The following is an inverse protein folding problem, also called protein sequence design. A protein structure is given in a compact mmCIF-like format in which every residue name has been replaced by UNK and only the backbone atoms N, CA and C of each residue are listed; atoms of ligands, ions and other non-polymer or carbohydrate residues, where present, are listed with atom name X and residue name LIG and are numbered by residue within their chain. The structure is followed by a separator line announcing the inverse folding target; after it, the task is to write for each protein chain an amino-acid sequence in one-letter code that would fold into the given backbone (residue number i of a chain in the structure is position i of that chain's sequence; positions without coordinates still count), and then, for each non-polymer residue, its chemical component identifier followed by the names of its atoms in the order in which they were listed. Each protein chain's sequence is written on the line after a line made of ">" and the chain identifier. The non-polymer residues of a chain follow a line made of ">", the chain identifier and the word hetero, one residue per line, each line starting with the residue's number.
data_IF_684397938273
#
_entry.id   IF_684397938273
#
_cell.length_a   1.000
_cell.length_b   1.000
_cell.length_c   1.000
_cell.angle_alpha   90.00
_cell.angle_beta   90.00
_cell.angle_gamma   90.00
#
_symmetry.space_group_name_H-M   'P 1'
#
loop_
_entity.id
_entity.type
_entity.pdbx_description
1 polymer ?
#
# COMPACT_ATOMS: atom_id res chain seq x y z
N UNK A 1 -12.56 7.64 -2.65
CA UNK A 1 -11.51 8.12 -1.82
C UNK A 1 -9.81 7.81 -1.23
N UNK A 2 -9.06 8.16 -0.67
CA UNK A 2 -8.11 8.84 -0.88
C UNK A 2 -7.44 8.51 0.68
N UNK A 3 -6.54 7.59 1.11
CA UNK A 3 -6.14 7.65 2.71
C UNK A 3 -4.57 7.64 3.00
N UNK A 4 -3.46 8.55 3.71
CA UNK A 4 -2.44 8.66 3.72
C UNK A 4 -2.10 7.86 4.89
N UNK A 5 -1.75 6.81 5.08
CA UNK A 5 -1.60 5.63 6.61
C UNK A 5 0.71 5.57 6.51
N UNK A 6 0.87 5.16 7.71
CA UNK A 6 2.14 5.49 7.84
C UNK A 6 2.23 3.45 8.01
N UNK A 7 3.61 3.68 7.76
CA UNK A 7 4.80 2.79 7.28
C UNK A 7 5.31 2.09 8.62
N UNK A 8 5.66 0.85 9.19
CA UNK A 8 6.53 0.80 10.28
C UNK A 8 7.46 -0.44 9.98
N UNK A 9 8.77 -0.55 10.18
CA UNK A 9 9.71 -1.36 9.91
C UNK A 9 10.82 -1.10 8.75
N UNK A 10 10.82 -1.85 8.22
CA UNK A 10 12.04 -1.42 7.08
C UNK A 10 11.52 -2.05 5.84
N UNK A 11 11.62 -0.98 4.39
CA UNK A 11 11.41 -1.09 3.28
C UNK A 11 12.07 -0.56 2.70
N UNK A 12 12.44 -1.12 1.53
CA UNK A 12 13.46 -0.55 0.24
C UNK A 12 12.75 -0.06 -1.23
N UNK A 13 13.31 0.73 -1.83
CA UNK A 13 12.99 1.05 -2.86
C UNK A 13 12.31 0.24 -3.97
N UNK A 14 13.16 -0.80 -4.54
CA UNK A 14 12.66 -1.81 -5.02
C UNK A 14 11.33 -2.77 -4.58
N UNK A 15 11.41 -2.79 -3.42
CA UNK A 15 9.85 -3.64 -2.55
C UNK A 15 9.14 -2.89 -2.64
N UNK A 16 9.09 -1.22 -2.42
CA UNK A 16 7.93 -0.56 -2.56
C UNK A 16 7.51 -0.09 -3.97
N UNK A 17 8.18 -0.34 -4.73
CA UNK A 17 7.84 -0.05 -6.42
C UNK A 17 7.33 -1.46 -6.77
N UNK A 18 7.67 -2.41 -6.36
CA UNK A 18 6.85 -4.02 -6.05
C UNK A 18 5.45 -3.90 -5.69
N UNK A 19 5.46 -3.35 -4.05
CA UNK A 19 3.97 -3.26 -3.60
C UNK A 19 2.94 -1.95 -4.33
N UNK A 20 3.57 -0.88 -5.00
CA UNK A 20 3.24 -0.03 -5.77
C UNK A 20 2.11 -1.18 -7.07
N UNK A 21 3.24 -1.38 -7.90
CA UNK A 21 2.98 -1.65 -9.22
C UNK A 21 1.57 -3.02 -8.59
N UNK A 22 1.76 -3.97 -7.56
CA UNK A 22 0.69 -5.00 -6.99
C UNK A 22 -0.45 -4.25 -6.72
N UNK A 23 -0.67 -3.00 -6.13
CA UNK A 23 -1.84 -2.96 -5.46
C UNK A 23 -2.43 -1.55 -6.38
N UNK A 24 -2.02 -0.86 -7.71
CA UNK A 24 -2.61 -0.57 -8.61
C UNK A 24 -3.43 -1.34 -9.78
N UNK A 25 -2.80 -2.59 -9.40
CA UNK A 25 -3.56 -3.89 -10.09
C UNK A 25 -4.90 -3.99 -9.33
N UNK A 26 -4.99 -3.45 -8.11
CA UNK A 26 -6.41 -4.57 -7.52
C UNK A 26 -7.42 -3.77 -8.24
N UNK A 27 -8.91 -4.37 -8.28
CA UNK A 27 -10.01 -3.81 -8.33
C UNK A 27 -10.08 -2.48 -7.92
N UNK A 28 -10.99 -1.70 -8.80
CA UNK A 28 -11.15 -0.41 -7.61
C UNK A 28 -10.20 0.53 -7.03
N UNK A 29 -9.01 0.34 -7.58
CA UNK A 29 -8.05 1.37 -6.88
C UNK A 29 -7.60 2.26 -8.11
N UNK A 30 -7.85 3.24 -7.93
CA UNK A 30 -7.23 4.71 -8.97
C UNK A 30 -5.94 4.98 -8.95
N UNK A 31 -5.34 4.88 -7.24
CA UNK A 31 -4.15 5.25 -7.50
C UNK A 31 -3.56 4.55 -6.47
N UNK A 32 -2.11 4.54 -6.12
CA UNK A 32 -1.37 4.01 -5.08
C UNK A 32 -0.04 4.70 -5.34
N UNK A 33 0.32 4.77 -3.66
CA UNK A 33 2.12 5.35 -3.94
C UNK A 33 2.45 5.10 -2.30
N UNK A 34 3.94 4.83 -2.80
CA UNK A 34 4.57 4.00 -1.27
C UNK A 34 5.85 4.98 -1.82
N UNK A 35 6.26 5.36 -0.55
CA UNK A 35 6.73 6.33 -0.11
C UNK A 35 8.06 5.73 1.00
N UNK A 36 9.24 4.69 0.36
CA UNK A 36 9.99 4.35 1.27
C UNK A 36 11.00 5.36 2.05
N UNK A 37 10.80 6.42 1.85
CA UNK A 37 11.80 7.50 2.41
C UNK A 37 11.18 8.21 3.86
N UNK A 38 9.56 8.05 3.20
CA UNK A 38 9.04 8.83 4.41
C UNK A 38 8.27 7.76 5.14
N UNK A 39 8.31 6.52 4.75
CA UNK A 39 7.44 5.76 5.07
C UNK A 39 5.99 6.15 5.61
N UNK A 40 5.31 6.39 4.19
CA UNK A 40 3.89 6.37 3.47
C UNK A 40 3.46 5.69 2.90
N UNK A 41 2.11 5.09 2.33
CA UNK A 41 1.39 4.53 1.73
C UNK A 41 0.26 5.53 1.93
N UNK A 42 0.19 6.37 0.70
CA UNK A 42 -1.07 6.42 -0.09
C UNK A 42 -1.79 5.47 -0.64
N UNK A 43 -3.33 5.40 -0.59
CA UNK A 43 -4.10 4.57 -1.29
C UNK A 43 -5.37 5.22 -1.80
N UNK A 44 -5.84 5.82 -3.23
CA UNK A 44 -7.20 6.27 -4.11
C UNK A 44 -7.94 5.18 -4.75
N UNK A 45 -8.66 4.77 -3.99
CA UNK A 45 -10.13 3.97 -4.56
C UNK A 45 -11.47 4.37 -3.93
N UNK A 46 -11.91 3.55 -4.79
CA UNK A 46 -13.59 3.80 -4.83
C UNK A 46 -14.10 3.51 -3.38
N UNK A 47 -14.81 4.32 -3.17
CA UNK A 47 -15.62 3.80 -1.60
C UNK A 47 -16.07 2.66 -1.19
N UNK A 48 -16.76 2.16 -2.13
CA UNK A 48 -17.25 1.35 -2.30
C UNK A 48 -16.34 -0.27 -1.88
N UNK A 49 -15.24 0.01 -2.32
CA UNK A 49 -13.83 -0.91 -2.79
C UNK A 49 -12.76 -0.35 -1.79
N UNK A 50 -12.67 0.59 -1.13
CA UNK A 50 -11.62 1.09 -0.07
C UNK A 50 -11.05 0.02 0.98
N UNK A 51 -12.37 -0.41 1.49
CA UNK A 51 -11.87 -1.52 2.57
C UNK A 51 -11.04 -2.97 2.13
N UNK A 52 -11.99 -3.22 0.94
CA UNK A 52 -11.23 -4.45 0.47
C UNK A 52 -9.73 -4.03 -0.34
N UNK A 53 -9.78 -2.84 -0.84
CA UNK A 53 -8.22 -2.70 -1.45
C UNK A 53 -7.86 -2.33 -0.33
N UNK A 54 -8.18 -2.00 0.45
CA UNK A 54 -7.09 -1.94 1.86
C UNK A 54 -7.06 -3.05 2.60
N UNK A 55 -7.14 -3.63 2.72
CA UNK A 55 -7.06 -5.11 2.97
C UNK A 55 -5.92 -6.17 2.01
N UNK A 56 -6.02 -6.31 0.66
CA UNK A 56 -5.28 -6.72 -0.04
C UNK A 56 -3.80 -5.77 0.61
N UNK A 57 -4.08 -4.52 0.10
CA UNK A 57 -2.82 -3.83 -0.19
C UNK A 57 -2.21 -4.15 1.25
N UNK A 58 -2.86 -4.29 2.48
CA UNK A 58 -1.87 -5.40 3.61
C UNK A 58 -0.88 -6.50 3.62
N UNK A 59 -2.12 -7.11 2.30
CA UNK A 59 -1.44 -8.82 2.44
C UNK A 59 -0.43 -8.25 2.04
N UNK A 60 -0.21 -7.56 0.41
CA UNK A 60 0.63 -7.30 -0.51
C UNK A 60 2.01 -6.96 0.16
N UNK A 61 1.94 -6.15 1.49
CA UNK A 61 2.93 -5.53 1.95
C UNK A 61 3.36 -6.57 2.94
N UNK A 62 2.80 -7.68 3.46
CA UNK A 62 3.66 -8.82 4.18
C UNK A 62 3.87 -10.03 3.01
N UNK A 63 3.60 -10.22 2.19
CA UNK A 63 4.40 -11.20 0.81
C UNK A 63 5.47 -10.59 0.59
N UNK A 64 5.49 -8.89 0.21
CA UNK A 64 6.63 -8.83 -0.46
C UNK A 64 7.56 -8.00 0.58
N UNK A 65 6.67 -7.34 1.38
CA UNK A 65 8.23 -7.18 2.83
C UNK A 65 7.23 -7.21 3.92
N UNK A 66 7.16 -8.74 4.49
CA UNK A 66 7.08 -8.97 5.65
C UNK A 66 7.88 -8.26 6.74
N UNK A 67 8.86 -7.49 6.71
CA UNK A 67 9.39 -6.62 7.55
C UNK A 67 8.87 -5.32 8.04
N UNK A 68 7.95 -5.13 6.79
CA UNK A 68 7.26 -3.63 7.03
C UNK A 68 5.71 -3.45 7.38
N UNK A 69 5.15 -2.92 7.93
CA UNK A 69 3.85 -2.96 8.51
C UNK A 69 3.26 -1.73 8.33
N UNK A 70 2.10 -1.68 7.86
CA UNK A 70 0.69 -0.52 7.55
C UNK A 70 0.20 0.00 8.45
N UNK A 71 0.52 0.85 9.51
CA UNK A 71 -0.15 1.11 10.10
C UNK A 71 -1.95 1.82 9.85
N UNK A 72 -2.68 1.42 9.98
CA UNK A 72 -3.98 1.67 9.51
C UNK A 72 -4.94 2.05 11.31
#
# INVERSE_FOLDING_TARGET
>A
MRKVMKLEGEICANCAAKVQAAVEKLPGVNEASVNAMTYKFTLDAEDASFDDALAKSVKIFSDIEPDCEVLV
#
